data_IF_705963987143
#
_entry.id   IF_705963987143
#
_cell.length_a   1.000
_cell.length_b   1.000
_cell.length_c   1.000
_cell.angle_alpha   90.00
_cell.angle_beta   90.00
_cell.angle_gamma   90.00
#
_symmetry.space_group_name_H-M   'P 1'
#
loop_
_entity.id
_entity.type
_entity.pdbx_description
1 polymer ?
#
# COMPACT_ATOMS: atom_id res chain seq x y z
N UNK A 1 21.44 -11.40 -11.53
CA UNK A 1 20.16 -11.82 -11.95
C UNK A 1 19.68 -9.98 -12.20
N UNK A 2 19.10 -9.62 -13.12
CA UNK A 2 18.74 -7.92 -13.48
C UNK A 2 17.91 -7.80 -12.49
N UNK A 3 18.49 -6.32 -11.79
CA UNK A 3 17.73 -5.68 -11.32
C UNK A 3 16.21 -5.00 -11.78
N UNK A 4 15.37 -5.52 -11.62
CA UNK A 4 13.84 -5.89 -12.20
C UNK A 4 13.23 -4.67 -11.32
N UNK A 5 13.07 -3.43 -11.85
CA UNK A 5 12.89 -2.12 -10.53
C UNK A 5 11.75 -2.35 -10.37
N UNK A 6 11.43 -2.75 -8.71
CA UNK A 6 10.65 -2.46 -7.72
C UNK A 6 9.18 -1.90 -7.97
N UNK A 7 7.90 -2.72 -8.29
CA UNK A 7 6.54 -1.67 -8.70
C UNK A 7 6.93 -0.27 -7.65
N UNK A 8 7.28 -0.49 -6.25
CA UNK A 8 7.46 0.70 -5.55
C UNK A 8 8.37 1.59 -6.26
N UNK A 9 9.94 1.05 -6.69
CA UNK A 9 10.67 2.57 -7.57
C UNK A 9 9.69 3.20 -8.61
N UNK A 10 9.16 2.42 -9.62
CA UNK A 10 8.10 2.78 -10.58
C UNK A 10 7.46 3.86 -10.15
N UNK A 11 6.33 3.49 -9.23
CA UNK A 11 5.52 4.41 -8.18
C UNK A 11 6.64 5.79 -8.13
N UNK A 12 7.01 5.39 -6.77
CA UNK A 12 8.10 6.67 -6.51
C UNK A 12 8.21 7.52 -7.70
N UNK A 13 8.76 7.37 -8.76
CA UNK A 13 9.93 7.41 -9.87
C UNK A 13 8.58 8.60 -10.91
N UNK A 14 7.30 7.76 -11.02
CA UNK A 14 5.76 8.63 -11.28
C UNK A 14 5.49 9.35 -10.64
N UNK A 15 5.68 9.61 -9.31
CA UNK A 15 4.76 10.55 -8.34
C UNK A 15 6.16 11.72 -8.63
N UNK A 16 7.60 11.24 -8.53
CA UNK A 16 8.18 12.69 -8.61
C UNK A 16 8.53 13.38 -9.81
N UNK A 17 7.80 12.33 -10.86
CA UNK A 17 7.99 12.85 -12.14
C UNK A 17 6.68 14.38 -12.38
N UNK A 18 5.57 13.55 -11.85
CA UNK A 18 4.29 14.53 -12.24
C UNK A 18 3.79 15.05 -10.94
N UNK A 19 4.56 15.43 -9.88
CA UNK A 19 4.00 16.25 -8.91
C UNK A 19 5.11 17.41 -8.62
N UNK A 20 4.55 18.77 -9.01
CA UNK A 20 5.49 19.53 -8.78
C UNK A 20 5.22 20.06 -7.37
N UNK A 21 6.56 20.48 -6.80
CA UNK A 21 7.34 20.70 -5.37
C UNK A 21 6.15 20.77 -4.22
N UNK A 22 6.07 20.46 -3.06
CA UNK A 22 6.83 20.14 -1.99
C UNK A 22 6.61 18.69 -1.44
N UNK A 23 6.87 17.65 -2.70
CA UNK A 23 6.27 15.97 -1.94
C UNK A 23 7.70 15.53 -1.60
N UNK A 24 8.01 14.86 -0.45
CA UNK A 24 9.22 14.68 0.30
C UNK A 24 8.60 13.06 -0.23
N UNK A 25 9.20 12.52 -0.53
CA UNK A 25 9.00 10.74 -1.10
C UNK A 25 10.10 9.98 -0.79
N UNK A 26 9.68 9.20 0.29
CA UNK A 26 10.90 8.39 0.76
C UNK A 26 10.27 7.05 0.61
N UNK A 27 11.19 6.00 0.15
CA UNK A 27 11.01 4.53 -0.72
C UNK A 27 11.61 3.54 0.39
N UNK A 28 11.16 2.55 1.19
CA UNK A 28 11.42 1.50 1.59
C UNK A 28 11.17 0.03 1.49
N UNK A 29 11.79 -0.66 1.45
CA UNK A 29 11.32 -2.63 1.27
C UNK A 29 11.05 -3.00 2.81
N UNK A 30 10.23 -3.96 2.90
CA UNK A 30 10.12 -4.48 4.12
C UNK A 30 11.01 -4.89 4.53
N UNK A 31 12.28 -5.74 4.13
CA UNK A 31 13.09 -5.89 4.59
C UNK A 31 14.06 -4.70 5.34
N UNK A 32 13.87 -3.24 4.86
CA UNK A 32 14.50 -2.03 5.40
C UNK A 32 13.16 -1.33 6.35
N UNK A 33 12.24 -2.25 6.88
CA UNK A 33 11.17 -1.53 7.16
C UNK A 33 11.29 -0.86 8.51
N UNK A 34 12.10 -2.48 9.00
CA UNK A 34 12.13 -2.16 10.60
C UNK A 34 13.15 -1.34 11.00
N UNK A 35 13.87 -0.64 10.72
CA UNK A 35 14.90 0.32 10.38
C UNK A 35 14.66 1.72 10.34
N UNK A 36 13.60 1.93 9.37
CA UNK A 36 13.36 2.96 9.13
C UNK A 36 11.94 3.97 9.39
N UNK A 37 11.16 3.34 9.94
CA UNK A 37 9.81 4.07 10.80
C UNK A 37 10.52 3.80 11.68
N UNK A 38 11.44 4.94 12.09
CA UNK A 38 11.43 5.57 13.67
C UNK A 38 9.85 6.31 13.81
N UNK A 39 9.68 6.18 14.99
CA UNK A 39 8.30 7.05 14.99
C UNK A 39 8.24 8.55 14.59
N UNK A 40 9.54 9.34 14.58
CA UNK A 40 9.60 10.64 13.66
C UNK A 40 9.45 10.21 12.68
N UNK A 41 9.38 9.37 11.92
CA UNK A 41 8.80 9.13 10.32
C UNK A 41 7.08 8.97 10.27
N UNK A 42 6.85 8.03 11.28
CA UNK A 42 5.56 8.33 10.77
C UNK A 42 4.40 9.62 11.37
N UNK A 43 5.05 9.79 12.72
CA UNK A 43 4.34 11.67 12.68
C UNK A 43 4.13 12.73 11.90
N UNK A 44 5.70 12.39 10.79
CA UNK A 44 5.97 13.46 9.98
C UNK A 44 5.43 12.96 8.76
N UNK A 45 4.58 11.84 8.13
CA UNK A 45 3.94 11.59 7.21
C UNK A 45 2.72 11.28 6.85
N UNK A 46 2.49 12.23 5.57
CA UNK A 46 0.84 12.43 5.56
C UNK A 46 0.05 11.32 4.78
N UNK A 47 1.17 10.35 4.37
CA UNK A 47 0.01 9.14 2.76
C UNK A 47 1.41 8.15 3.22
N UNK A 48 1.12 7.03 3.10
CA UNK A 48 1.83 5.72 3.00
C UNK A 48 0.96 5.46 1.76
N UNK A 49 2.25 4.66 1.31
CA UNK A 49 1.61 4.07 -0.22
C UNK A 49 2.31 2.78 -0.23
N UNK A 50 1.38 1.65 -0.28
CA UNK A 50 1.69 0.13 -0.41
C UNK A 50 1.71 -0.31 -1.50
N UNK A 51 2.29 -1.34 -2.13
CA UNK A 51 2.35 -2.17 -3.06
C UNK A 51 1.26 -3.53 -2.18
N UNK A 52 0.36 -3.85 -3.55
CA UNK A 52 -0.81 -4.66 -2.94
C UNK A 52 -0.52 -6.02 -2.63
N UNK A 53 1.03 -6.28 -3.45
CA UNK A 53 1.51 -7.51 -3.27
C UNK A 53 2.90 -7.86 -2.68
N UNK A 54 3.33 -8.58 -2.15
CA UNK A 54 4.35 -8.70 -1.57
C UNK A 54 4.93 -10.52 -2.30
N UNK A 55 5.88 -10.05 -3.07
CA UNK A 55 6.79 -11.30 -3.77
C UNK A 55 7.55 -12.01 -2.68
N UNK A 56 7.28 -13.73 -2.60
CA UNK A 56 8.15 -14.68 -1.78
C UNK A 56 9.05 -15.23 -3.10
N UNK A 57 9.97 -15.91 -2.47
CA UNK A 57 10.55 -16.64 -3.32
C UNK A 57 9.45 -17.73 -4.32
N UNK A 58 8.35 -18.26 -3.81
CA UNK A 58 7.21 -19.65 -3.93
C UNK A 58 5.73 -18.99 -3.99
N UNK A 59 5.38 -17.63 -3.76
CA UNK A 59 4.17 -17.07 -3.56
C UNK A 59 3.94 -15.46 -3.77
N UNK A 60 2.89 -15.31 -4.18
CA UNK A 60 2.66 -13.67 -4.41
C UNK A 60 1.58 -13.50 -2.61
N UNK A 61 1.37 -12.35 -1.44
CA UNK A 61 0.26 -12.12 -0.57
C UNK A 61 0.05 -10.85 -0.78
N UNK A 62 -1.30 -10.50 -1.15
CA UNK A 62 -1.66 -9.17 -0.83
C UNK A 62 -1.67 -8.58 0.90
N UNK A 63 -0.25 -8.68 1.42
CA UNK A 63 0.09 -8.03 2.62
C UNK A 63 -0.17 -6.34 2.17
N UNK A 64 -0.41 -5.93 1.22
CA UNK A 64 -0.61 -4.01 1.21
C UNK A 64 -2.04 -4.21 2.23
N UNK A 65 -3.24 -4.83 1.94
CA UNK A 65 -4.31 -4.93 2.39
C UNK A 65 -4.27 -4.70 3.92
N UNK A 66 -3.48 -6.24 4.67
CA UNK A 66 -3.52 -6.18 6.02
C UNK A 66 -2.33 -5.37 7.04
N UNK A 67 -1.34 -5.03 6.05
CA UNK A 67 -0.59 -3.20 6.45
C UNK A 67 -1.48 -2.22 6.65
N UNK A 68 -1.85 -1.99 5.39
CA UNK A 68 -3.11 -0.67 5.68
C UNK A 68 -4.05 -0.70 6.90
N UNK A 69 -4.65 -1.85 6.81
CA UNK A 69 -5.58 -2.09 8.06
C UNK A 69 -5.04 -2.20 9.22
N UNK A 70 -4.02 -2.58 9.75
CA UNK A 70 -2.81 -2.00 10.82
C UNK A 70 -2.42 -0.53 11.09
N UNK A 71 -2.61 0.25 9.77
CA UNK A 71 -1.86 1.31 9.97
C UNK A 71 -3.49 2.30 10.06
N UNK A 72 -4.69 2.08 9.41
CA UNK A 72 -5.73 2.66 9.76
C UNK A 72 -5.65 2.73 11.68
N UNK A 73 -6.13 1.44 12.46
CA UNK A 73 -5.73 1.78 13.83
C UNK A 73 -4.93 2.69 14.24
N UNK A 74 -3.50 3.14 13.34
CA UNK A 74 -2.87 4.75 13.81
C UNK A 74 -3.49 5.67 13.82
N UNK A 75 -4.56 5.89 12.57
CA UNK A 75 -4.95 7.07 11.79
C UNK A 75 -3.98 7.74 11.06
N UNK A 76 -3.65 6.76 10.00
CA UNK A 76 -2.29 6.72 9.20
C UNK A 76 -3.24 6.72 7.53
N UNK A 77 -3.12 7.43 7.01
CA UNK A 77 -3.43 7.56 5.75
C UNK A 77 -2.66 6.70 5.12
N UNK A 78 -3.39 5.78 4.13
CA UNK A 78 -2.48 4.66 3.42
C UNK A 78 -2.82 4.29 2.21
N UNK A 79 -2.71 4.39 0.63
CA UNK A 79 -3.06 4.51 -0.62
C UNK A 79 -2.34 2.34 -0.80
N UNK A 80 -3.24 1.50 -1.21
CA UNK A 80 -3.06 0.36 -1.78
C UNK A 80 -2.95 1.05 -3.26
N UNK A 81 -1.45 0.24 -3.71
CA UNK A 81 -1.19 0.28 -5.30
C UNK A 81 -0.91 -1.14 -5.52
N UNK A 82 -1.80 -1.23 -6.67
CA UNK A 82 -1.81 -2.61 -7.70
C UNK A 82 -1.37 -2.51 -9.07
N UNK A 83 -0.34 -3.27 -9.10
CA UNK A 83 0.07 -3.43 -10.47
C UNK A 83 -1.27 -4.24 -11.81
N UNK A 84 -2.05 -4.71 -11.16
CA UNK A 84 -3.16 -4.93 -11.78
C UNK A 84 -4.07 -4.28 -12.47
N UNK A 85 -4.93 -4.75 -13.27
CA UNK A 85 -6.36 -4.56 -13.99
C UNK A 85 -7.66 -4.78 -13.22
N UNK A 86 -7.64 -4.64 -11.75
CA UNK A 86 -8.63 -5.39 -11.07
C UNK A 86 -10.20 -4.45 -11.27
N UNK A 87 -10.67 -3.07 -11.80
CA UNK A 87 -11.53 -2.75 -12.23
C UNK A 87 -12.28 -2.11 -11.15
N UNK A 88 -11.73 -1.74 -10.23
CA UNK A 88 -12.30 -0.92 -9.13
C UNK A 88 -13.16 0.38 -9.22
N UNK A 89 -14.15 0.24 -9.01
CA UNK A 89 -15.43 1.96 -9.48
C UNK A 89 -14.45 2.92 -8.43
N UNK A 90 -14.34 4.10 -9.07
CA UNK A 90 -13.80 5.27 -8.68
C UNK A 90 -14.02 5.39 -6.53
N UNK A 91 -14.94 4.47 -6.08
CA UNK A 91 -15.70 4.59 -4.59
C UNK A 91 -14.42 4.14 -3.82
N UNK A 92 -13.46 4.09 -3.73
CA UNK A 92 -12.51 3.76 -3.16
C UNK A 92 -11.37 4.23 -2.91
N UNK A 93 -10.91 5.50 -2.16
CA UNK A 93 -10.13 6.42 -2.15
C UNK A 93 -9.00 5.94 -1.80
N UNK A 94 -8.95 4.67 -1.13
CA UNK A 94 -7.52 4.18 -0.29
C UNK A 94 -7.09 2.96 -1.44
N UNK A 95 -7.83 2.92 -2.44
CA UNK A 95 -7.18 2.20 -3.69
C UNK A 95 -6.72 2.50 -5.02
N UNK A 96 -5.64 2.34 -5.90
CA UNK A 96 -5.60 2.71 -7.16
C UNK A 96 -5.05 1.34 -7.79
N UNK A 97 -5.29 1.41 -8.81
CA UNK A 97 -4.93 0.10 -9.92
C UNK A 97 -5.20 0.46 -11.61
N UNK A 98 -4.36 -0.26 -12.42
CA UNK A 98 -4.35 0.41 -13.81
C UNK A 98 -5.80 0.63 -14.63
N UNK A 99 -6.67 0.22 -13.77
CA UNK A 99 -8.24 0.23 -14.43
C UNK A 99 -9.02 1.37 -13.66
N UNK A 100 -8.36 2.16 -12.83
CA UNK A 100 -9.20 3.08 -12.05
C UNK A 100 -9.46 4.04 -12.84
N UNK A 101 -9.05 4.81 -13.90
CA UNK A 101 -9.29 5.95 -14.14
C UNK A 101 -9.03 6.88 -13.90
N UNK A 102 -8.32 7.35 -12.82
CA UNK A 102 -7.37 8.09 -12.50
C UNK A 102 -6.39 8.23 -12.34
N UNK A 103 -5.53 9.33 -12.67
CA UNK A 103 -3.86 9.18 -12.29
C UNK A 103 -3.30 8.96 -10.99
N UNK A 104 -2.46 8.36 -10.94
CA UNK A 104 -1.69 7.77 -9.30
C UNK A 104 -1.72 9.29 -8.61
N UNK A 105 -1.37 10.52 -9.47
CA UNK A 105 -0.52 12.71 -9.04
C UNK A 105 -1.97 12.28 -8.42
N UNK A 106 -3.55 12.05 -9.11
CA UNK A 106 -4.77 12.62 -8.83
C UNK A 106 -5.31 12.01 -7.93
N UNK A 107 -5.32 10.57 -7.69
CA UNK A 107 -5.69 9.46 -6.57
C UNK A 107 -5.23 10.29 -5.28
N UNK A 108 -3.79 10.49 -5.07
CA UNK A 108 -2.62 10.70 -3.90
C UNK A 108 -3.37 12.11 -3.68
N UNK A 109 -3.36 13.17 -4.02
CA UNK A 109 -3.84 14.57 -4.21
C UNK A 109 -5.35 14.59 -3.42
N UNK A 110 -6.13 13.67 -4.05
CA UNK A 110 -7.40 13.49 -3.86
C UNK A 110 -7.30 13.11 -2.21
N UNK A 111 -6.72 12.02 -1.97
CA UNK A 111 -6.60 11.51 -0.67
C UNK A 111 -5.82 12.18 0.63
N UNK A 112 -5.21 13.10 0.06
CA UNK A 112 -4.43 13.89 0.97
C UNK A 112 -4.95 14.95 1.54
N UNK A 113 -6.14 15.02 0.32
CA UNK A 113 -7.44 16.32 0.91
C UNK A 113 -8.54 16.08 2.06
N UNK A 114 -8.60 14.82 2.36
CA UNK A 114 -9.72 14.17 2.52
C UNK A 114 -9.64 14.69 4.25
N UNK A 115 -10.70 14.95 4.94
CA UNK A 115 -10.17 15.38 6.08
C UNK A 115 -10.46 14.16 7.60
N UNK A 116 -11.00 13.11 6.87
CA UNK A 116 -10.97 11.86 7.62
C UNK A 116 -9.74 10.76 6.76
N UNK A 117 -9.86 9.73 7.92
CA UNK A 117 -9.25 8.56 7.87
C UNK A 117 -9.83 8.16 6.51
N UNK A 118 -9.89 7.69 5.09
CA UNK A 118 -10.22 7.24 3.84
C UNK A 118 -10.93 5.66 5.18
N UNK A 119 -11.67 5.37 4.95
CA UNK A 119 -12.48 3.98 5.36
C UNK A 119 -11.81 3.21 4.51
N UNK A 120 -11.04 2.03 4.90
CA UNK A 120 -10.13 1.31 4.56
C UNK A 120 -10.55 -0.29 4.45
N UNK A 121 -11.81 -0.40 3.66
CA UNK A 121 -12.78 -0.95 3.37
C UNK A 121 -12.54 -1.35 2.27
N UNK A 122 -12.11 -2.20 1.40
CA UNK A 122 -11.78 -2.55 -0.11
C UNK A 122 -13.17 -3.68 0.13
N UNK A 123 -13.93 -3.23 -0.57
CA UNK A 123 -15.51 -3.89 -1.47
C UNK A 123 -15.23 -5.00 -1.72
N UNK A 124 -15.67 -6.31 -1.37
CA UNK A 124 -15.85 -7.83 -1.64
C UNK A 124 -16.11 -8.14 -2.94
N UNK A 125 -16.15 -7.22 -3.90
CA UNK A 125 -15.51 -7.44 -5.16
C UNK A 125 -14.04 -7.32 -5.48
N UNK A 126 -13.38 -6.74 -4.85
CA UNK A 126 -11.39 -6.11 -4.89
C UNK A 126 -11.18 -7.73 -4.32
N UNK A 127 -11.59 -8.18 -3.31
CA UNK A 127 -11.50 -8.99 -1.92
C UNK A 127 -11.46 -10.50 -2.72
N UNK A 128 -12.43 -11.11 -3.35
CA UNK A 128 -12.93 -11.95 -4.14
C UNK A 128 -11.56 -12.54 -4.84
N UNK A 129 -11.37 -11.88 -6.22
CA UNK A 129 -10.04 -11.95 -6.73
C UNK A 129 -8.80 -12.59 -5.96
N UNK A 130 -9.01 -11.57 -5.12
CA UNK A 130 -7.70 -11.63 -4.09
C UNK A 130 -7.78 -12.63 -3.06
N UNK A 131 -8.79 -13.40 -2.92
CA UNK A 131 -8.72 -14.59 -2.08
C UNK A 131 -7.75 -15.54 -1.46
N UNK A 132 -7.19 -15.92 -2.57
CA UNK A 132 -5.66 -16.61 -3.07
C UNK A 132 -4.71 -16.16 -2.20
N UNK A 133 -4.59 -14.74 -2.54
CA UNK A 133 -3.63 -14.34 -1.99
C UNK A 133 -4.00 -13.61 -0.46
N UNK A 134 -5.27 -13.65 -0.24
CA UNK A 134 -5.03 -13.07 1.22
C UNK A 134 -4.85 -14.24 2.43
N UNK A 135 -5.04 -15.56 2.18
CA UNK A 135 -4.91 -16.50 2.89
C UNK A 135 -3.34 -16.78 3.41
N UNK A 136 -3.38 -16.49 4.59
CA UNK A 136 -1.74 -17.26 5.03
C UNK A 136 -1.60 -18.37 4.82
N UNK A 137 -0.37 -18.89 4.32
CA UNK A 137 -0.10 -20.38 3.92
C UNK A 137 -0.22 -21.23 5.03
N UNK A 138 -0.86 -22.58 4.64
CA UNK A 138 -0.48 -23.24 5.77
C UNK A 138 0.77 -23.95 5.85
N UNK A 139 1.02 -23.17 7.38
CA UNK A 139 2.50 -23.67 7.93
C UNK A 139 3.37 -22.34 8.37
N UNK A 140 2.80 -21.16 8.28
CA UNK A 140 3.23 -19.89 9.29
C UNK A 140 2.67 -20.11 10.78
N UNK A 141 3.27 -20.23 11.07
CA UNK A 141 2.88 -20.06 13.17
C UNK A 141 2.59 -18.92 12.95
N UNK A 142 1.86 -18.56 13.64
CA UNK A 142 1.00 -16.75 13.91
C UNK A 142 2.41 -16.40 15.10
N UNK A 143 3.22 -15.37 14.95
CA UNK A 143 3.93 -15.20 16.20
C UNK A 143 3.21 -15.32 17.60
N UNK A 144 3.79 -15.51 18.23
CA UNK A 144 3.05 -16.12 19.53
C UNK A 144 2.89 -14.60 20.67
N UNK A 145 1.19 -14.08 20.69
CA UNK A 145 1.23 -12.89 21.34
C UNK A 145 2.61 -12.76 22.42
N UNK A 146 3.36 -11.68 22.26
CA UNK A 146 3.76 -11.08 23.19
C UNK A 146 3.25 -11.03 24.76
N UNK A 147 2.99 -11.64 25.88
CA UNK A 147 2.62 -12.06 26.57
C UNK A 147 3.30 -10.02 27.80
N UNK A 148 2.49 -9.89 28.42
CA UNK A 148 3.19 -8.58 29.00
C UNK A 148 4.42 -9.41 30.29
#
# INVERSE_FOLDING_TARGET
MGDTPLFSQTIGGILSALTPTPWQIQQTTYDRFGSLLSPRLFQTTSLIILDLFRTYPTKLRAEGVAVAETLARFQLKALIVSPLALGVNPQVSSYWDLSSGISLPDCVRNLLREDRDPELVLPERIKEPLQAFLRAPEGHSSPRPITP
#
